data_IF_278920351186
#
_entry.id   IF_278920351186
#
_cell.length_a   1.000
_cell.length_b   1.000
_cell.length_c   1.000
_cell.angle_alpha   90.00
_cell.angle_beta   90.00
_cell.angle_gamma   90.00
#
_symmetry.space_group_name_H-M   'P 1'
#
loop_
_entity.id
_entity.type
_entity.pdbx_description
1 polymer ?
#
# COMPACT_ATOMS: atom_id res chain seq x y z
N UNK A 1 43.15 -55.84 8.20
CA UNK A 1 44.65 -56.36 7.62
C UNK A 1 43.97 -56.71 5.74
N UNK A 2 44.82 -57.04 5.39
CA UNK A 2 44.37 -57.67 3.82
C UNK A 2 43.58 -56.67 2.67
N UNK A 3 43.91 -56.71 1.99
CA UNK A 3 44.41 -56.83 0.76
C UNK A 3 44.01 -57.09 -0.83
N UNK A 4 44.84 -56.37 -1.64
CA UNK A 4 44.33 -56.65 -3.32
C UNK A 4 43.59 -56.05 -4.15
N UNK A 5 43.73 -55.18 -5.28
CA UNK A 5 43.42 -55.77 -6.70
C UNK A 5 42.37 -55.93 -7.25
N UNK A 6 42.29 -55.30 -8.07
CA UNK A 6 42.99 -54.72 -9.28
C UNK A 6 41.55 -53.96 -10.66
N UNK A 7 41.80 -53.55 -12.10
CA UNK A 7 42.70 -52.95 -12.78
C UNK A 7 42.28 -51.80 -13.19
N UNK A 8 42.71 -51.03 -14.79
CA UNK A 8 42.35 -50.25 -15.39
C UNK A 8 42.30 -48.80 -14.98
N UNK A 9 42.84 -47.66 -15.08
CA UNK A 9 43.54 -48.05 -16.54
C UNK A 9 43.18 -47.22 -18.05
N UNK A 10 43.38 -45.68 -17.93
CA UNK A 10 43.05 -45.23 -19.10
C UNK A 10 44.00 -43.71 -19.12
N UNK A 11 44.96 -43.43 -20.20
CA UNK A 11 45.78 -42.48 -20.24
C UNK A 11 44.53 -40.57 -20.79
N UNK A 12 45.90 -39.65 -20.43
CA UNK A 12 46.61 -39.44 -20.06
C UNK A 12 47.51 -38.26 -20.54
N UNK A 13 47.84 -37.15 -19.66
CA UNK A 13 48.70 -35.88 -19.75
C UNK A 13 48.27 -34.34 -21.02
N UNK A 14 47.98 -33.71 -19.64
CA UNK A 14 48.11 -32.49 -20.37
C UNK A 14 49.40 -32.09 -20.62
N UNK A 15 49.61 -30.79 -20.73
CA UNK A 15 51.09 -29.61 -20.77
C UNK A 15 51.44 -29.81 -22.89
N UNK A 16 52.17 -28.55 -22.83
CA UNK A 16 52.15 -27.09 -22.53
C UNK A 16 52.00 -25.97 -23.66
N UNK A 17 52.30 -24.56 -23.00
CA UNK A 17 51.90 -23.32 -23.13
C UNK A 17 53.72 -22.78 -23.95
N UNK A 18 54.45 -22.38 -24.67
CA UNK A 18 54.53 -21.15 -25.10
C UNK A 18 54.53 -20.83 -26.55
N UNK A 19 54.01 -19.60 -27.10
CA UNK A 19 54.74 -18.90 -27.97
C UNK A 19 56.00 -18.85 -28.57
N UNK A 20 56.43 -18.01 -29.84
CA UNK A 20 56.64 -16.17 -29.29
C UNK A 20 55.65 -15.62 -30.28
N UNK A 21 56.31 -14.29 -30.47
CA UNK A 21 55.72 -13.32 -31.25
C UNK A 21 56.47 -12.91 -32.50
N UNK A 22 55.86 -12.57 -33.81
CA UNK A 22 56.57 -12.57 -34.89
C UNK A 22 55.51 -11.45 -35.77
N UNK A 23 56.28 -9.96 -36.04
CA UNK A 23 55.43 -9.04 -36.68
C UNK A 23 56.85 -8.27 -37.35
N UNK A 24 56.65 -8.77 -38.69
CA UNK A 24 56.87 -8.48 -40.24
C UNK A 24 56.54 -8.80 -41.11
N UNK A 25 55.86 -7.93 -42.33
CA UNK A 25 56.66 -7.18 -43.35
C UNK A 25 56.80 -7.61 -44.56
N UNK A 26 56.26 -7.25 -45.23
CA UNK A 26 56.46 -6.66 -46.62
C UNK A 26 56.37 -8.51 -47.73
N UNK A 27 56.33 -8.80 -48.69
CA UNK A 27 56.52 -7.82 -49.78
C UNK A 27 54.73 -7.98 -50.94
N UNK A 28 54.64 -8.00 -51.31
CA UNK A 28 54.05 -8.03 -52.34
C UNK A 28 54.51 -9.07 -54.10
N UNK A 29 53.41 -9.98 -55.37
CA UNK A 29 53.40 -9.45 -56.17
C UNK A 29 52.22 -10.09 -56.89
N UNK A 30 52.28 -9.20 -57.80
CA UNK A 30 50.79 -8.68 -58.61
C UNK A 30 50.79 -9.91 -59.48
N UNK A 31 49.20 -10.22 -59.55
CA UNK A 31 48.84 -10.84 -60.94
C UNK A 31 47.65 -10.38 -61.25
N UNK A 32 47.48 -10.06 -62.49
CA UNK A 32 45.79 -9.37 -62.84
C UNK A 32 44.91 -10.29 -63.62
N UNK A 33 44.02 -10.78 -62.67
CA UNK A 33 43.31 -11.83 -63.22
C UNK A 33 41.48 -11.20 -63.86
N UNK A 34 41.14 -11.24 -64.56
CA UNK A 34 39.88 -10.42 -65.39
C UNK A 34 39.08 -10.97 -65.38
N UNK A 35 38.54 -11.74 -64.14
CA UNK A 35 37.32 -12.00 -64.05
C UNK A 35 36.46 -11.15 -63.47
N UNK A 36 35.46 -10.75 -64.96
CA UNK A 36 34.11 -10.41 -65.02
C UNK A 36 33.00 -10.67 -64.02
N UNK A 37 33.28 -10.87 -62.73
CA UNK A 37 31.81 -11.30 -62.13
C UNK A 37 30.78 -10.43 -62.05
N UNK A 38 29.89 -11.11 -63.38
CA UNK A 38 28.45 -10.69 -63.28
C UNK A 38 27.48 -10.27 -62.44
N UNK A 39 27.25 -8.81 -61.87
CA UNK A 39 26.85 -8.82 -60.95
C UNK A 39 25.45 -9.27 -61.06
N UNK A 40 25.06 -10.28 -59.83
CA UNK A 40 23.99 -10.92 -59.85
C UNK A 40 23.20 -10.09 -59.31
N UNK A 41 21.90 -10.15 -59.84
CA UNK A 41 20.90 -9.08 -59.82
C UNK A 41 20.30 -9.50 -57.94
N UNK A 42 21.52 -8.63 -57.28
CA UNK A 42 20.86 -8.66 -56.13
C UNK A 42 18.90 -8.64 -55.48
N UNK A 43 18.56 -9.83 -55.20
CA UNK A 43 17.46 -9.96 -55.46
C UNK A 43 16.61 -9.40 -53.90
N UNK A 44 16.23 -8.23 -54.42
CA UNK A 44 15.76 -7.06 -53.17
C UNK A 44 14.52 -7.92 -52.15
N UNK A 45 15.06 -7.87 -51.08
CA UNK A 45 14.08 -8.56 -50.04
C UNK A 45 13.13 -8.13 -50.00
N UNK A 46 11.79 -8.86 -50.41
CA UNK A 46 10.37 -8.03 -50.79
C UNK A 46 9.84 -8.15 -49.60
N UNK A 47 10.11 -6.83 -48.75
CA UNK A 47 9.73 -7.10 -47.70
C UNK A 47 8.31 -7.63 -47.50
N UNK A 48 7.68 -8.31 -46.44
CA UNK A 48 6.71 -9.11 -46.69
C UNK A 48 6.27 -8.08 -45.41
N UNK A 49 4.94 -7.71 -46.52
CA UNK A 49 3.70 -7.14 -45.37
C UNK A 49 4.02 -7.68 -43.89
N UNK A 50 3.59 -6.97 -43.10
CA UNK A 50 3.77 -7.00 -41.43
C UNK A 50 2.72 -8.10 -41.15
N UNK A 51 2.71 -9.25 -40.67
CA UNK A 51 1.24 -10.32 -40.95
C UNK A 51 0.18 -9.45 -39.80
N UNK A 52 -1.31 -9.47 -40.25
CA UNK A 52 -1.84 -8.61 -39.95
C UNK A 52 -2.56 -9.25 -38.26
N UNK A 53 -2.34 -10.30 -38.58
CA UNK A 53 -2.35 -10.50 -36.51
C UNK A 53 -1.31 -10.26 -35.72
N UNK A 54 0.15 -9.26 -35.75
CA UNK A 54 0.69 -8.82 -35.60
C UNK A 54 0.01 -7.09 -35.05
N UNK A 55 -0.25 -6.51 -35.85
CA UNK A 55 -1.24 -5.11 -35.98
C UNK A 55 -2.13 -5.75 -35.35
N UNK A 56 -2.77 -6.80 -35.03
CA UNK A 56 -4.23 -6.72 -34.51
C UNK A 56 -3.68 -6.92 -33.35
N UNK A 57 -3.03 -7.75 -32.73
CA UNK A 57 -2.27 -7.90 -31.20
C UNK A 57 -1.47 -6.29 -30.64
N UNK A 58 -0.90 -5.44 -31.81
CA UNK A 58 -0.81 -4.21 -31.43
C UNK A 58 -1.65 -3.61 -30.56
N UNK A 59 -2.83 -3.64 -31.81
CA UNK A 59 -3.68 -2.64 -31.49
C UNK A 59 -4.56 -3.04 -30.10
N UNK A 60 -4.50 -4.32 -29.89
CA UNK A 60 -5.27 -4.92 -28.64
C UNK A 60 -4.71 -4.22 -27.23
N UNK A 61 -3.06 -4.50 -27.48
CA UNK A 61 -2.47 -4.32 -26.14
C UNK A 61 -2.44 -2.31 -26.24
N UNK A 62 -2.57 -2.05 -26.89
CA UNK A 62 -2.83 -0.40 -27.04
C UNK A 62 -4.03 0.03 -26.53
N UNK A 63 -4.99 -0.56 -26.88
CA UNK A 63 -6.32 -0.06 -26.17
C UNK A 63 -6.51 -0.92 -24.43
N UNK A 64 -5.86 -2.05 -23.99
CA UNK A 64 -5.37 -2.25 -22.98
C UNK A 64 -5.08 -1.08 -21.68
N UNK A 65 -3.55 -0.72 -22.92
CA UNK A 65 -2.84 0.17 -22.17
C UNK A 65 -3.96 1.91 -21.79
N UNK A 66 -4.66 2.04 -22.83
CA UNK A 66 -5.39 3.05 -22.94
C UNK A 66 -6.68 2.82 -21.59
N UNK A 67 -7.34 1.46 -21.81
CA UNK A 67 -8.04 1.39 -20.31
C UNK A 67 -7.89 1.09 -19.18
N UNK A 68 -6.48 0.93 -18.71
CA UNK A 68 -5.50 1.02 -17.74
C UNK A 68 -4.83 2.73 -17.04
N UNK A 69 -4.68 3.44 -18.06
CA UNK A 69 -4.52 4.85 -18.18
C UNK A 69 -5.88 5.59 -17.64
N UNK A 70 -6.86 5.04 -18.40
CA UNK A 70 -8.46 5.76 -18.30
C UNK A 70 -9.11 5.16 -16.98
N UNK A 71 -8.64 3.86 -16.24
CA UNK A 71 -9.25 3.52 -14.91
C UNK A 71 -8.34 4.74 -13.62
N UNK A 72 -6.81 4.70 -14.05
CA UNK A 72 -5.72 5.21 -13.07
C UNK A 72 -6.56 7.01 -12.96
N UNK A 73 -6.43 7.38 -14.28
CA UNK A 73 -6.73 8.78 -14.19
C UNK A 73 -9.10 8.81 -13.35
N UNK A 74 -9.25 8.08 -13.34
CA UNK A 74 -10.53 7.31 -12.81
C UNK A 74 -10.79 8.10 -11.29
N UNK A 75 -9.56 7.34 -10.71
CA UNK A 75 -9.44 7.27 -9.35
C UNK A 75 -9.00 8.10 -8.57
N UNK A 76 -7.97 9.14 -9.83
CA UNK A 76 -6.68 10.30 -9.36
C UNK A 76 -8.29 11.45 -9.17
N UNK A 77 -9.12 11.64 -10.57
CA UNK A 77 -10.02 12.94 -10.40
C UNK A 77 -11.56 12.59 -9.99
N UNK A 78 -11.27 12.52 -8.71
CA UNK A 78 -12.60 11.99 -7.82
C UNK A 78 -13.43 13.70 -8.64
N UNK A 79 -14.58 13.53 -9.03
CA UNK A 79 -15.43 14.56 -9.11
C UNK A 79 -15.97 15.18 -8.12
N UNK A 80 -15.49 16.23 -7.56
CA UNK A 80 -16.33 17.41 -6.94
C UNK A 80 -17.39 18.23 -6.85
N UNK A 81 -17.78 18.11 -8.45
CA UNK A 81 -18.80 18.28 -8.56
C UNK A 81 -20.38 17.37 -7.89
N UNK A 82 -19.99 16.49 -7.20
CA UNK A 82 -21.02 15.30 -6.86
C UNK A 82 -21.33 15.82 -4.92
N UNK A 83 -20.23 16.55 -4.89
CA UNK A 83 -21.25 17.54 -3.20
C UNK A 83 -22.11 17.92 -3.39
N UNK A 84 -22.50 18.77 -4.30
CA UNK A 84 -23.94 19.16 -4.29
C UNK A 84 -25.22 17.93 -3.84
N UNK A 85 -24.49 16.62 -4.29
CA UNK A 85 -25.67 15.75 -4.27
C UNK A 85 -25.93 15.03 -2.48
N UNK A 86 -24.49 15.76 -1.48
CA UNK A 86 -24.37 15.47 -0.60
C UNK A 86 -24.91 16.58 0.82
N UNK A 87 -26.95 16.19 0.61
CA UNK A 87 -27.35 16.65 1.56
C UNK A 87 -26.80 17.47 2.88
N UNK A 88 -26.04 18.29 2.95
CA UNK A 88 -25.30 18.55 4.36
C UNK A 88 -26.62 19.20 5.35
N UNK A 89 -27.24 18.88 6.41
CA UNK A 89 -28.41 19.71 7.21
C UNK A 89 -26.79 20.33 8.06
N UNK A 90 -27.14 21.77 7.62
CA UNK A 90 -26.62 22.64 8.39
C UNK A 90 -27.36 23.00 9.62
N UNK A 91 -27.06 22.43 10.38
CA UNK A 91 -28.03 22.89 11.96
C UNK A 91 -26.99 23.99 12.79
N UNK A 92 -27.36 25.48 11.89
CA UNK A 92 -26.87 27.05 12.38
C UNK A 92 -27.56 27.00 13.77
N UNK A 93 -26.77 28.35 14.17
CA UNK A 93 -26.92 29.20 15.55
C UNK A 93 -26.28 28.47 16.52
N UNK A 94 -25.70 28.95 16.84
CA UNK A 94 -24.59 29.57 18.24
C UNK A 94 -23.73 30.43 18.69
N UNK A 95 -23.89 31.36 18.11
CA UNK A 95 -23.32 32.33 17.82
C UNK A 95 -24.26 33.51 19.72
N UNK A 96 -23.07 33.57 20.50
CA UNK A 96 -23.61 33.99 21.83
C UNK A 96 -21.66 35.23 22.40
N UNK A 97 -21.92 36.70 22.08
CA UNK A 97 -20.82 36.99 22.72
C UNK A 97 -20.50 37.39 23.75
N UNK A 98 -19.42 36.91 24.58
CA UNK A 98 -19.06 37.56 26.23
C UNK A 98 -17.36 37.38 26.42
N UNK A 99 -16.90 38.61 26.65
CA UNK A 99 -15.85 38.88 26.75
C UNK A 99 -15.40 39.29 28.38
N UNK A 100 -14.30 38.66 29.07
CA UNK A 100 -14.02 38.15 30.50
C UNK A 100 -12.43 38.16 30.74
N UNK A 101 -11.98 39.23 30.73
CA UNK A 101 -10.50 38.83 31.03
C UNK A 101 -10.22 38.83 32.74
N UNK A 102 -9.65 37.95 33.61
CA UNK A 102 -8.85 38.07 34.63
C UNK A 102 -8.41 36.71 34.55
N UNK A 103 -6.33 37.14 35.02
CA UNK A 103 -5.94 36.01 35.51
C UNK A 103 -5.98 35.23 36.97
N UNK A 104 -5.18 33.99 36.81
CA UNK A 104 -5.57 33.32 37.83
C UNK A 104 -5.00 31.68 37.91
N UNK A 105 -3.29 31.84 38.26
CA UNK A 105 -2.76 30.53 38.79
C UNK A 105 -3.19 29.10 38.34
N UNK A 106 -2.00 28.30 38.15
CA UNK A 106 -2.32 27.12 37.51
C UNK A 106 -2.60 26.47 38.69
N UNK A 107 -3.33 25.23 39.17
CA UNK A 107 -3.43 24.27 40.13
C UNK A 107 -4.84 23.34 39.75
N UNK A 108 -4.21 22.40 40.67
CA UNK A 108 -5.31 21.04 40.75
C UNK A 108 -5.98 20.69 39.31
N UNK A 109 -6.26 19.32 38.90
CA UNK A 109 -7.17 18.59 37.69
C UNK A 109 -8.39 18.74 38.35
N UNK A 110 -9.72 18.73 37.89
CA UNK A 110 -10.84 18.60 38.37
C UNK A 110 -11.51 18.85 37.16
N UNK A 111 -12.33 17.22 36.89
CA UNK A 111 -13.13 16.84 36.06
C UNK A 111 -14.32 17.38 36.08
N UNK A 112 -14.98 17.70 34.75
CA UNK A 112 -16.05 19.19 34.77
C UNK A 112 -17.28 17.73 34.69
N UNK A 113 -17.69 16.84 35.82
CA UNK A 113 -19.23 16.27 35.97
C UNK A 113 -19.74 17.67 35.61
N UNK A 114 -20.62 17.87 34.62
CA UNK A 114 -21.47 18.41 33.86
C UNK A 114 -22.50 18.56 32.80
N UNK A 115 -22.28 17.47 31.74
CA UNK A 115 -23.32 17.46 30.77
C UNK A 115 -23.84 16.35 30.44
N UNK A 116 -24.67 16.10 29.78
CA UNK A 116 -25.80 15.23 29.91
C UNK A 116 -25.74 14.92 28.04
N UNK A 117 -24.45 14.67 27.95
CA UNK A 117 -23.82 14.78 26.25
C UNK A 117 -23.39 12.74 26.18
N UNK A 118 -23.00 12.16 24.94
CA UNK A 118 -22.77 10.93 24.94
C UNK A 118 -21.36 10.86 25.88
N UNK A 119 -21.51 9.89 26.83
CA UNK A 119 -20.71 9.41 28.11
C UNK A 119 -19.05 8.88 27.26
N UNK A 120 -18.13 9.69 27.38
CA UNK A 120 -16.92 10.05 26.59
C UNK A 120 -16.46 8.61 26.51
N UNK A 121 -15.79 7.88 26.21
CA UNK A 121 -14.71 6.10 26.10
C UNK A 121 -13.56 6.83 26.99
N UNK A 122 -13.29 5.85 27.73
CA UNK A 122 -12.35 6.21 28.65
C UNK A 122 -11.24 5.16 28.43
N UNK A 123 -10.05 5.52 28.81
CA UNK A 123 -8.82 4.74 29.11
C UNK A 123 -8.72 4.33 30.00
N UNK A 124 -8.63 2.48 29.89
CA UNK A 124 -8.30 2.00 30.99
C UNK A 124 -7.16 1.74 31.51
N UNK A 125 -5.89 1.34 30.52
CA UNK A 125 -4.72 0.68 30.17
C UNK A 125 -4.24 1.64 29.23
N UNK A 126 -2.48 1.94 29.55
CA UNK A 126 -1.96 1.57 28.68
C UNK A 126 -0.42 0.52 28.59
N UNK A 127 0.22 0.65 27.53
CA UNK A 127 1.30 -0.20 27.37
C UNK A 127 1.99 0.10 26.39
N UNK A 128 3.27 -0.72 26.15
CA UNK A 128 4.35 -0.32 25.02
C UNK A 128 3.33 -0.61 23.64
N UNK A 129 2.63 -1.95 22.94
CA UNK A 129 2.39 -2.30 22.25
C UNK A 129 0.90 -2.26 21.81
N UNK A 130 0.40 -1.61 23.05
CA UNK A 130 -1.53 -1.68 23.16
C UNK A 130 -2.09 -0.80 24.00
N UNK A 131 -3.20 -0.62 24.19
CA UNK A 131 -3.96 0.33 24.69
C UNK A 131 -5.81 -0.05 25.09
N UNK A 132 -6.18 -0.34 26.09
CA UNK A 132 -7.20 -0.65 26.36
C UNK A 132 -8.91 0.60 26.62
N UNK A 133 -9.62 0.22 25.96
CA UNK A 133 -10.49 1.47 26.49
C UNK A 133 -11.65 0.94 26.95
N UNK A 134 -12.55 1.67 27.42
CA UNK A 134 -13.99 1.32 27.68
C UNK A 134 -15.14 2.09 27.46
N UNK A 135 -15.75 1.73 26.36
CA UNK A 135 -17.06 2.16 25.53
C UNK A 135 -18.25 2.15 26.42
N UNK A 136 -19.14 3.42 26.45
CA UNK A 136 -20.42 3.16 27.32
C UNK A 136 -21.17 2.37 26.21
N UNK A 137 -21.66 1.56 25.41
CA UNK A 137 -22.49 0.65 24.75
C UNK A 137 -22.11 0.18 24.19
N UNK A 138 -22.99 -1.30 24.28
CA UNK A 138 -22.38 -2.31 23.22
C UNK A 138 -22.35 -2.84 21.94
N UNK A 139 -23.06 -1.62 21.11
CA UNK A 139 -23.03 -1.36 19.87
C UNK A 139 -22.40 0.10 19.56
N UNK A 140 -21.38 0.02 18.86
CA UNK A 140 -20.81 1.17 18.40
C UNK A 140 -19.96 1.03 16.83
N UNK A 141 -19.72 2.60 16.48
CA UNK A 141 -18.41 2.32 15.26
C UNK A 141 -17.46 2.38 15.56
N UNK A 142 -16.67 2.12 14.80
CA UNK A 142 -14.79 2.61 15.01
C UNK A 142 -15.18 3.24 13.47
N UNK A 143 -14.51 4.84 13.60
CA UNK A 143 -14.35 5.45 12.02
C UNK A 143 -13.27 5.79 12.12
N UNK A 144 -11.87 4.73 11.56
CA UNK A 144 -10.79 5.31 11.27
C UNK A 144 -10.30 6.66 10.16
N UNK A 145 -9.81 7.33 10.68
CA UNK A 145 -9.46 9.00 9.46
C UNK A 145 -8.01 8.43 8.98
N UNK A 146 -7.82 8.66 7.46
CA UNK A 146 -6.70 8.86 6.98
C UNK A 146 -6.27 10.30 5.96
N UNK A 147 -5.12 10.20 5.57
CA UNK A 147 -5.24 11.32 4.73
C UNK A 147 -4.32 10.57 3.62
N UNK A 148 -3.69 9.18 4.05
CA UNK A 148 -2.74 8.53 2.98
C UNK A 148 -3.25 6.67 2.97
N UNK A 149 -2.92 6.02 1.69
CA UNK A 149 -3.32 4.62 2.10
C UNK A 149 -2.51 4.21 3.57
N UNK A 150 -3.24 3.28 4.07
CA UNK A 150 -3.24 3.06 5.86
C UNK A 150 -3.66 1.50 5.63
N UNK A 151 -3.09 0.41 6.07
CA UNK A 151 -3.51 -0.92 6.65
C UNK A 151 -4.02 -0.68 7.84
N UNK A 152 -4.85 -1.61 7.79
CA UNK A 152 -5.95 -1.63 9.36
C UNK A 152 -6.28 -3.23 9.21
N UNK A 153 -6.31 -3.79 10.50
CA UNK A 153 -7.24 -4.84 11.26
C UNK A 153 -7.72 -4.54 12.15
N UNK A 154 -8.99 -4.86 12.23
CA UNK A 154 -10.12 -5.00 13.10
C UNK A 154 -10.24 -6.87 13.37
N UNK A 155 -9.31 -6.78 14.60
CA UNK A 155 -10.51 -8.84 15.18
C UNK A 155 -12.11 -7.94 16.24
N UNK A 156 -12.66 -9.06 16.20
CA UNK A 156 -14.02 -8.78 17.12
C UNK A 156 -14.25 -10.58 16.97
N UNK A 157 -14.87 -10.97 18.32
CA UNK A 157 -13.80 -10.18 19.79
C UNK A 157 -12.73 -9.66 19.72
N UNK A 158 -12.05 -8.67 20.69
CA UNK A 158 -10.64 -8.26 20.59
C UNK A 158 -9.62 -9.26 20.94
N UNK A 159 -9.94 -10.29 21.56
CA UNK A 159 -8.51 -11.24 21.60
C UNK A 159 -8.79 -12.87 20.13
N UNK A 160 -9.99 -11.70 19.32
CA UNK A 160 -9.77 -13.14 18.24
C UNK A 160 -8.33 -13.02 17.43
N UNK A 161 -8.27 -13.86 16.69
CA UNK A 161 -7.49 -14.48 15.35
C UNK A 161 -8.00 -13.97 14.30
N UNK A 162 -9.13 -14.00 14.09
CA UNK A 162 -9.88 -14.08 12.75
C UNK A 162 -9.95 -12.44 13.05
N UNK A 163 -9.88 -11.93 11.45
CA UNK A 163 -10.21 -10.45 11.49
C UNK A 163 -11.32 -10.31 10.97
N UNK A 164 -12.51 -9.08 11.33
CA UNK A 164 -13.16 -9.17 10.93
C UNK A 164 -13.37 -7.89 9.25
N UNK A 165 -12.15 -7.19 9.49
CA UNK A 165 -11.64 -6.48 8.66
C UNK A 165 -9.91 -6.52 8.41
N UNK A 166 -9.37 -6.87 7.39
CA UNK A 166 -7.80 -6.84 7.14
C UNK A 166 -7.61 -6.26 5.77
N UNK A 167 -7.96 -5.25 5.46
CA UNK A 167 -7.58 -4.71 4.49
C UNK A 167 -6.54 -2.85 4.39
N UNK A 168 -6.42 -2.25 2.97
CA UNK A 168 -5.99 -1.02 2.95
C UNK A 168 -7.00 -0.10 2.93
N UNK A 169 -7.23 0.92 4.12
CA UNK A 169 -8.15 2.10 3.82
C UNK A 169 -7.20 3.19 3.13
N UNK A 170 -7.83 3.86 2.21
CA UNK A 170 -7.19 4.54 1.32
C UNK A 170 -8.21 6.09 1.60
N UNK A 171 -7.21 7.24 1.43
CA UNK A 171 -7.81 8.53 1.79
C UNK A 171 -9.01 8.94 0.69
N UNK A 172 -9.21 8.37 -0.36
CA UNK A 172 -10.38 8.57 -1.13
C UNK A 172 -11.59 7.68 -0.75
N UNK A 173 -11.66 6.79 0.53
CA UNK A 173 -12.64 6.24 1.32
C UNK A 173 -12.52 7.04 2.75
N UNK A 174 -12.38 7.67 3.19
CA UNK A 174 -11.50 8.26 4.65
C UNK A 174 -12.40 9.46 4.56
N UNK A 175 -13.68 9.12 6.10
CA UNK A 175 -13.64 8.52 6.73
C UNK A 175 -14.11 7.36 6.65
N UNK A 176 -13.10 6.47 6.90
CA UNK A 176 -14.34 4.23 6.70
C UNK A 176 -14.52 4.19 8.20
N UNK A 177 -15.90 4.10 8.45
CA UNK A 177 -16.58 3.82 9.75
C UNK A 177 -16.91 2.24 9.31
N UNK A 178 -17.18 1.34 10.48
CA UNK A 178 -16.97 0.06 11.05
C UNK A 178 -17.82 -0.10 12.11
N UNK A 179 -19.19 -0.84 12.08
CA UNK A 179 -19.69 -1.42 13.07
C UNK A 179 -19.81 -2.17 13.67
N UNK A 180 -19.24 -2.18 15.03
CA UNK A 180 -19.26 -3.56 16.12
C UNK A 180 -20.24 -3.49 16.65
N UNK A 181 -20.24 -5.03 17.26
CA UNK A 181 -21.13 -5.35 18.61
C UNK A 181 -19.83 -5.97 19.34
N UNK A 182 -20.05 -5.40 20.91
CA UNK A 182 -19.49 -5.83 21.79
C UNK A 182 -18.04 -5.54 21.68
N UNK A 183 -16.58 -6.27 22.12
CA UNK A 183 -15.37 -5.92 22.32
C UNK A 183 -14.74 -6.25 20.71
N UNK A 184 -13.74 -5.25 20.78
CA UNK A 184 -13.00 -4.96 19.09
C UNK A 184 -11.62 -4.85 19.78
N UNK A 185 -10.55 -4.94 18.98
CA UNK A 185 -9.38 -4.54 18.85
C UNK A 185 -9.20 -3.82 17.44
N UNK A 186 -7.78 -2.94 17.13
CA UNK A 186 -7.79 -2.36 16.12
C UNK A 186 -6.25 -2.57 16.16
N UNK A 187 -5.64 -2.84 14.74
CA UNK A 187 -4.53 -2.28 14.78
C UNK A 187 -4.20 -1.59 13.66
N UNK A 188 -3.26 -1.03 13.51
CA UNK A 188 -2.95 0.33 12.26
C UNK A 188 -1.78 0.36 11.85
N UNK A 189 -0.83 -0.31 10.95
CA UNK A 189 -0.07 -0.57 10.86
C UNK A 189 0.79 0.66 9.44
N UNK A 190 0.47 1.63 9.52
CA UNK A 190 0.52 2.82 8.38
C UNK A 190 -0.10 4.08 8.88
N UNK A 191 0.26 5.15 8.69
CA UNK A 191 0.19 7.10 9.06
C UNK A 191 -1.44 7.03 8.89
N UNK A 192 -2.49 6.44 9.67
CA UNK A 192 -4.08 7.26 9.86
C UNK A 192 -3.92 8.23 10.56
N UNK A 193 -4.39 9.55 10.46
CA UNK A 193 -4.68 10.66 11.24
C UNK A 193 -5.17 10.40 12.34
N UNK A 194 -6.58 10.00 12.27
CA UNK A 194 -7.40 9.59 13.83
C UNK A 194 -7.68 8.36 13.99
N UNK A 195 -8.40 7.96 15.31
CA UNK A 195 -9.27 6.76 15.32
C UNK A 195 -10.77 7.40 16.05
N UNK A 196 -11.52 6.98 15.50
CA UNK A 196 -12.72 8.02 16.43
C UNK A 196 -14.12 6.49 16.51
N UNK A 197 -14.35 6.70 17.60
CA UNK A 197 -15.59 5.96 18.15
C UNK A 197 -17.10 6.44 18.01
N UNK A 198 -17.75 6.17 17.52
CA UNK A 198 -18.99 6.84 17.29
C UNK A 198 -20.49 6.02 18.18
N UNK A 199 -21.30 6.37 18.12
CA UNK A 199 -22.43 6.19 18.87
C UNK A 199 -23.93 6.47 18.64
N UNK A 200 -24.65 5.30 17.63
CA UNK A 200 -25.46 5.73 17.08
C UNK A 200 -25.73 7.07 15.97
N UNK A 201 -24.13 7.26 15.68
CA UNK A 201 -23.73 8.34 14.74
C UNK A 201 -23.11 10.15 15.32
N UNK A 202 -23.09 9.84 16.55
CA UNK A 202 -22.60 10.89 17.34
C UNK A 202 -20.57 10.48 17.63
N UNK A 203 -19.82 10.96 17.53
CA UNK A 203 -18.69 10.71 17.72
C UNK A 203 -18.33 10.71 19.38
N UNK A 204 -18.38 10.46 20.24
CA UNK A 204 -17.71 9.75 21.71
C UNK A 204 -16.59 10.20 21.96
N UNK A 205 -15.62 9.98 21.09
CA UNK A 205 -14.22 10.70 21.48
C UNK A 205 -13.49 9.68 20.01
N UNK A 206 -12.15 10.59 20.02
CA UNK A 206 -10.99 10.94 18.87
C UNK A 206 -9.54 10.57 19.64
N UNK A 207 -8.91 9.08 18.99
CA UNK A 207 -7.52 8.99 19.34
C UNK A 207 -7.25 9.78 17.63
N UNK A 208 -6.75 11.25 18.08
CA UNK A 208 -5.30 11.79 17.64
C UNK A 208 -3.79 10.91 17.12
N UNK A 209 -3.28 10.63 16.08
CA UNK A 209 -2.21 10.41 15.84
C UNK A 209 -1.77 8.87 16.29
N UNK A 210 -2.85 7.94 15.91
CA UNK A 210 -2.53 6.55 16.69
C UNK A 210 -1.10 6.19 16.03
N UNK A 211 -0.42 5.34 16.96
CA UNK A 211 1.05 4.49 16.96
C UNK A 211 0.63 3.57 15.88
N UNK A 212 2.10 3.36 14.80
CA UNK A 212 2.08 2.30 14.32
C UNK A 212 2.00 1.50 14.63
N UNK A 213 1.83 -0.18 14.21
CA UNK A 213 1.53 -1.46 15.13
C UNK A 213 1.48 -1.51 16.39
N UNK A 214 0.48 -0.63 16.95
CA UNK A 214 -0.17 -0.50 18.44
C UNK A 214 -1.77 -1.27 17.93
N UNK A 215 -1.95 -1.93 19.13
CA UNK A 215 -3.13 -2.43 18.95
C UNK A 215 -4.06 -1.03 20.35
N UNK A 216 -5.48 -1.31 20.01
CA UNK A 216 -6.01 -0.07 20.21
C UNK A 216 -7.42 -1.32 20.90
N UNK A 217 -7.75 -1.63 21.97
CA UNK A 217 -8.44 -2.23 22.27
C UNK A 217 -9.59 -1.68 22.84
N UNK A 218 -11.36 -1.71 22.58
CA UNK A 218 -12.19 -1.28 23.11
C UNK A 218 -13.65 -2.59 23.68
N UNK A 219 -13.82 -2.05 24.84
CA UNK A 219 -14.61 -3.10 25.20
C UNK A 219 -15.57 -2.31 26.01
N UNK A 220 -17.25 -2.83 25.98
CA UNK A 220 -18.13 -1.86 26.20
C UNK A 220 -18.15 -1.81 28.26
N UNK A 221 -19.07 -1.02 28.42
CA UNK A 221 -19.01 -0.57 30.14
C UNK A 221 -19.73 -1.92 30.93
N UNK A 222 -19.75 -2.62 30.72
CA UNK A 222 -20.67 -3.70 31.25
C UNK A 222 -20.72 -5.33 30.56
N UNK A 223 -19.68 -5.54 30.38
CA UNK A 223 -19.49 -7.05 29.64
C UNK A 223 -18.39 -7.69 30.36
#
# INVERSE_FOLDING_TARGET
>A
MTRRERLADDKGRRSEVPGPVGTITAELPVVAGRGLVRPERTARPRRRPAPYLLRLIVWLLVFVLVCMLAAAGVEHYHPRWFDFLRNRVSTATGSGIAAGTTSARPGASTSPSGSSGPSSFRLVRTGAHGADYVVPAQSYAIVVTTDHPCWTQIAEPAGSTTFRYAQTVLASSSPKSFPVTGSSSVTVDAAATSIAVEIHGATVGTIHGPRLGYSYTFSPAGS
#
